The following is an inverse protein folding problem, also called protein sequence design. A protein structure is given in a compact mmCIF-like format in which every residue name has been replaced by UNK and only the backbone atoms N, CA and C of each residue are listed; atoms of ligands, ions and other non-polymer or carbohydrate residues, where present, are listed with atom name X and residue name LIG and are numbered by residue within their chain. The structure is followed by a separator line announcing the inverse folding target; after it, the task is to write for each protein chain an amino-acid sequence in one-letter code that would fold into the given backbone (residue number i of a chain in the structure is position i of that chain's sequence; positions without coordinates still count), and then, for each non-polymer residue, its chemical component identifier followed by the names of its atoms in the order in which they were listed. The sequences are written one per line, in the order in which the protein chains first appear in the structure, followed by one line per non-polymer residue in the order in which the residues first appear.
data_IF_076221471624
#
_entry.id   IF_076221471624
#
_cell.length_a   1.000
_cell.length_b   1.000
_cell.length_c   1.000
_cell.angle_alpha   90.00
_cell.angle_beta   90.00
_cell.angle_gamma   90.00
#
_symmetry.space_group_name_H-M   'P 1'
#
loop_
_entity.id
_entity.type
_entity.pdbx_description
1 polymer ?
#
# COMPACT_ATOMS: atom_id res chain seq x y z
N UNK A 1 -13.22 9.17 33.03
CA UNK A 1 -13.82 7.95 32.02
C UNK A 1 -12.78 8.95 30.47
N UNK A 2 -11.59 8.21 30.57
CA UNK A 2 -10.60 8.73 30.02
C UNK A 2 -11.06 7.96 28.69
N UNK A 3 -11.53 8.57 27.21
CA UNK A 3 -11.77 8.18 26.17
C UNK A 3 -10.23 7.20 25.76
N UNK A 4 -10.39 5.94 26.15
CA UNK A 4 -9.60 5.29 24.85
C UNK A 4 -9.43 5.30 23.45
N UNK A 5 -8.54 6.52 22.96
CA UNK A 5 -8.47 6.64 21.67
C UNK A 5 -8.52 5.04 20.66
N UNK A 6 -9.44 4.17 20.72
CA UNK A 6 -9.63 3.56 19.95
C UNK A 6 -9.18 4.05 18.69
N UNK A 7 -7.62 3.50 18.08
CA UNK A 7 -7.44 3.59 16.73
C UNK A 7 -7.93 2.79 15.96
N UNK A 8 -8.46 3.54 14.97
CA UNK A 8 -9.56 2.64 13.67
C UNK A 8 -8.65 1.30 13.70
N UNK A 9 -9.14 0.23 13.21
CA UNK A 9 -8.56 -1.08 13.56
C UNK A 9 -8.09 -1.06 12.00
N UNK A 10 -6.56 -1.03 11.04
CA UNK A 10 -6.04 -0.71 10.05
C UNK A 10 -5.21 -2.07 9.62
N UNK A 11 -6.49 -3.10 9.29
CA UNK A 11 -6.11 -4.35 8.75
C UNK A 11 -6.42 -4.48 7.28
N UNK A 12 -7.46 -3.68 7.02
CA UNK A 12 -7.54 -2.88 5.43
C UNK A 12 -7.60 -1.78 5.30
N UNK A 13 -7.50 -1.94 3.62
CA UNK A 13 -7.19 -0.63 2.96
C UNK A 13 -8.03 0.66 3.13
N UNK A 14 -9.63 0.15 3.20
CA UNK A 14 -10.72 1.00 3.23
C UNK A 14 -10.40 1.66 4.84
N UNK A 15 -9.87 0.81 5.98
CA UNK A 15 -9.46 1.57 7.50
C UNK A 15 -8.44 2.40 7.33
N UNK A 16 -7.08 2.12 6.72
CA UNK A 16 -5.86 2.64 5.98
C UNK A 16 -6.57 4.38 5.19
N UNK A 17 -7.26 4.25 4.23
CA UNK A 17 -7.92 5.34 3.67
C UNK A 17 -8.54 5.87 4.39
N UNK A 18 -9.82 5.57 5.34
CA UNK A 18 -10.68 6.53 6.03
C UNK A 18 -9.79 7.62 6.75
N UNK A 19 -8.58 6.93 7.34
CA UNK A 19 -7.56 7.29 8.22
C UNK A 19 -6.98 8.46 7.71
N UNK A 20 -6.23 7.87 6.41
CA UNK A 20 -6.26 9.30 5.34
C UNK A 20 -6.74 10.77 5.54
N UNK A 21 -7.70 10.02 4.83
CA UNK A 21 -9.17 10.76 4.88
C UNK A 21 -9.63 11.88 6.40
N UNK A 22 -9.69 11.47 7.65
CA UNK A 22 -9.37 11.55 8.71
C UNK A 22 -8.18 12.83 9.23
N UNK A 23 -7.01 12.53 8.71
CA UNK A 23 -5.99 13.68 8.75
C UNK A 23 -5.86 14.50 7.96
N UNK A 24 -6.88 14.43 6.79
CA UNK A 24 -7.28 15.92 5.80
C UNK A 24 -6.65 15.57 4.69
N UNK A 25 -6.43 14.55 4.29
CA UNK A 25 -6.01 14.03 2.99
C UNK A 25 -7.00 13.90 2.03
N UNK A 26 -6.73 15.20 1.06
CA UNK A 26 -8.02 15.10 -0.12
C UNK A 26 -7.27 15.16 -1.33
N UNK A 27 -7.16 13.97 -1.90
CA UNK A 27 -6.61 13.99 -3.39
C UNK A 27 -7.20 14.22 -4.34
N UNK A 28 -6.95 15.05 -5.24
CA UNK A 28 -7.34 15.93 -6.41
C UNK A 28 -7.67 14.57 -7.70
N UNK A 29 -6.41 13.83 -7.82
CA UNK A 29 -6.63 12.91 -8.61
C UNK A 29 -6.36 11.25 -7.88
N UNK A 30 -7.35 10.33 -8.11
CA UNK A 30 -7.11 9.02 -7.56
C UNK A 30 -6.78 8.19 -8.89
N UNK A 31 -5.84 7.63 -8.58
CA UNK A 31 -5.25 6.93 -10.30
C UNK A 31 -5.26 4.73 -9.68
N UNK A 32 -6.41 4.35 -10.07
CA UNK A 32 -6.55 2.97 -10.12
C UNK A 32 -5.98 1.91 -11.10
N UNK A 33 -4.97 1.49 -11.28
CA UNK A 33 -3.77 0.50 -11.92
C UNK A 33 -4.26 -0.89 -11.52
N UNK A 34 -4.79 -1.48 -12.46
CA UNK A 34 -5.12 -3.11 -12.05
C UNK A 34 -6.75 -3.02 -11.83
N UNK A 35 -7.57 -2.06 -12.22
CA UNK A 35 -8.60 -1.84 -11.52
C UNK A 35 -9.78 -2.90 -11.23
N UNK A 36 -9.76 -3.85 -12.20
CA UNK A 36 -10.28 -4.94 -12.75
C UNK A 36 -11.75 -4.89 -12.86
N UNK A 37 -12.56 -5.04 -11.63
CA UNK A 37 -14.28 -5.01 -11.54
C UNK A 37 -14.51 -3.56 -10.45
N UNK A 38 -13.21 -2.82 -10.54
CA UNK A 38 -13.31 -1.74 -9.53
C UNK A 38 -12.74 -1.47 -7.76
N UNK A 39 -12.03 -0.75 -7.86
CA UNK A 39 -11.46 -0.75 -6.31
C UNK A 39 -12.59 0.11 -5.41
N UNK A 40 -13.51 -0.15 -5.16
CA UNK A 40 -14.91 0.49 -4.31
C UNK A 40 -14.36 1.37 -3.35
N UNK A 41 -13.40 0.49 -2.20
CA UNK A 41 -12.51 1.24 -0.76
C UNK A 41 -12.01 2.87 -1.31
N UNK A 42 -11.26 3.16 -2.76
CA UNK A 42 -10.83 4.38 -3.38
C UNK A 42 -12.20 5.05 -3.93
N UNK A 43 -13.05 4.95 -4.48
CA UNK A 43 -13.90 5.57 -4.79
C UNK A 43 -15.24 5.96 -3.70
N UNK A 44 -15.37 4.90 -2.73
CA UNK A 44 -16.18 5.08 -2.15
C UNK A 44 -15.53 6.47 -0.96
N UNK A 45 -14.20 6.03 -0.74
CA UNK A 45 -13.25 6.92 0.33
C UNK A 45 -13.60 8.44 -0.11
N UNK A 46 -13.06 8.65 -1.72
CA UNK A 46 -12.84 9.91 -2.17
C UNK A 46 -13.96 10.67 -2.98
N UNK A 47 -14.81 10.00 -2.82
CA UNK A 47 -16.02 10.40 -4.05
C UNK A 47 -15.71 11.85 -5.25
N UNK A 48 -15.05 12.89 -4.22
CA UNK A 48 -15.27 14.35 -5.39
C UNK A 48 -13.62 14.48 -5.80
N UNK A 49 -12.67 13.44 -5.88
CA UNK A 49 -11.78 13.89 -6.40
C UNK A 49 -12.08 13.25 -8.00
N UNK A 50 -11.11 13.62 -8.99
CA UNK A 50 -11.13 12.59 -10.45
C UNK A 50 -10.62 11.59 -10.26
N UNK A 51 -11.05 10.45 -10.88
CA UNK A 51 -10.64 9.07 -10.86
C UNK A 51 -10.24 8.63 -12.31
N UNK A 52 -9.08 7.75 -12.45
CA UNK A 52 -8.70 7.41 -13.58
C UNK A 52 -8.51 5.95 -13.27
N UNK A 53 -8.84 5.23 -13.82
CA UNK A 53 -9.64 3.34 -14.23
C UNK A 53 -8.38 2.88 -15.14
N UNK A 54 -7.46 2.12 -14.99
CA UNK A 54 -6.69 1.34 -16.01
C UNK A 54 -6.70 -0.08 -15.59
N UNK A 55 -6.74 -0.53 -16.76
CA UNK A 55 -7.26 -2.37 -16.69
C UNK A 55 -7.04 -2.59 -18.15
N UNK A 56 -6.31 -3.39 -18.56
CA UNK A 56 -6.05 -4.56 -19.46
C UNK A 56 -7.02 -4.97 -19.99
N UNK A 57 -7.60 -5.79 -19.39
CA UNK A 57 -8.59 -6.77 -19.73
C UNK A 57 -10.06 -6.66 -20.41
N UNK A 58 -10.48 -6.33 -21.69
CA UNK A 58 -11.66 -5.15 -21.69
C UNK A 58 -12.82 -6.25 -21.69
N UNK A 59 -12.66 -7.19 -21.20
CA UNK A 59 -13.97 -7.95 -21.06
C UNK A 59 -14.67 -6.81 -19.80
N UNK A 60 -13.37 -6.32 -19.07
CA UNK A 60 -13.44 -5.61 -17.87
C UNK A 60 -14.29 -3.98 -18.10
N UNK A 61 -14.79 -4.15 -19.62
CA UNK A 61 -15.38 -2.56 -19.59
C UNK A 61 -16.25 -1.99 -19.57
N UNK A 62 -17.17 -2.87 -20.01
CA UNK A 62 -18.87 -2.77 -19.72
C UNK A 62 -19.15 -1.91 -17.84
N UNK A 63 -18.02 -2.85 -17.03
CA UNK A 63 -18.38 -2.37 -15.45
C UNK A 63 -17.63 -1.20 -15.06
N UNK A 64 -16.33 -0.79 -15.79
CA UNK A 64 -15.90 0.25 -15.10
C UNK A 64 -16.60 1.36 -15.97
N UNK A 65 -17.22 1.07 -17.16
CA UNK A 65 -18.52 2.27 -17.68
C UNK A 65 -19.15 2.25 -16.72
N UNK A 66 -19.82 1.17 -16.08
CA UNK A 66 -20.82 1.88 -15.46
C UNK A 66 -20.60 2.67 -13.85
N UNK A 67 -19.32 2.43 -13.79
CA UNK A 67 -18.81 3.06 -12.22
C UNK A 67 -18.19 4.20 -12.72
N UNK A 68 -17.72 4.48 -13.65
CA UNK A 68 -17.15 5.90 -14.03
C UNK A 68 -18.97 6.75 -14.51
N UNK A 69 -19.73 6.37 -14.58
CA UNK A 69 -20.96 7.41 -15.13
C UNK A 69 -21.80 7.36 -13.47
N UNK A 70 -21.24 6.67 -12.42
CA UNK A 70 -21.78 7.09 -11.45
C UNK A 70 -21.06 7.65 -10.31
N UNK A 71 -19.53 7.74 -10.92
CA UNK A 71 -18.29 8.96 -10.27
C UNK A 71 -18.68 10.35 -10.78
N UNK A 72 -18.33 11.21 -9.94
CA UNK A 72 -18.38 12.70 -10.11
C UNK A 72 -18.07 13.11 -11.06
N UNK A 73 -16.62 12.74 -11.19
CA UNK A 73 -15.48 12.69 -12.09
C UNK A 73 -14.82 11.62 -12.59
N UNK A 74 -14.94 10.68 -13.55
CA UNK A 74 -13.77 9.18 -13.73
C UNK A 74 -14.00 8.90 -15.28
N UNK A 75 -12.97 8.25 -15.70
CA UNK A 75 -12.72 8.05 -16.94
C UNK A 75 -11.83 6.44 -16.87
N UNK A 76 -11.66 5.71 -17.75
CA UNK A 76 -11.24 4.24 -17.46
C UNK A 76 -10.41 4.12 -18.96
N UNK A 77 -9.45 3.49 -18.90
CA UNK A 77 -8.61 3.45 -20.28
C UNK A 77 -8.31 1.93 -20.35
N UNK A 78 -8.33 1.17 -21.24
CA UNK A 78 -8.48 -0.60 -21.30
C UNK A 78 -7.10 -0.46 -21.80
N UNK A 79 -5.96 -0.41 -21.25
CA UNK A 79 -4.25 -0.64 -21.61
C UNK A 79 -3.82 -0.94 -20.19
N UNK A 80 -2.25 -1.74 -20.85
CA UNK A 80 -1.39 -1.79 -19.37
C UNK A 80 -0.80 -0.83 -18.82
N UNK A 81 -0.78 -0.47 -17.72
CA UNK A 81 0.22 0.40 -17.02
C UNK A 81 1.60 -0.47 -17.11
N UNK A 82 2.77 0.42 -17.61
CA UNK A 82 4.39 -0.30 -17.13
C UNK A 82 4.94 0.75 -17.52
N UNK A 83 6.73 0.80 -17.64
CA UNK A 83 7.58 1.51 -17.48
C UNK A 83 7.73 2.16 -19.19
N UNK A 84 7.01 1.38 -19.86
CA UNK A 84 7.81 2.81 -21.08
C UNK A 84 5.74 2.15 -22.27
N UNK A 85 5.67 3.17 -22.78
CA UNK A 85 4.35 3.38 -23.49
C UNK A 85 4.66 2.47 -24.91
N UNK A 86 3.80 1.42 -25.66
CA UNK A 86 3.83 0.87 -26.57
C UNK A 86 2.65 -0.50 -26.76
N UNK A 87 2.99 -1.50 -27.26
CA UNK A 87 2.36 -2.41 -27.43
C UNK A 87 2.96 -3.96 -26.68
N UNK A 88 2.25 -4.71 -25.82
CA UNK A 88 2.82 -5.75 -25.19
C UNK A 88 1.58 -7.07 -25.14
N UNK A 89 2.03 -8.40 -24.91
CA UNK A 89 1.26 -9.18 -25.11
C UNK A 89 0.74 -9.30 -23.79
N UNK A 90 -0.35 -9.15 -23.62
CA UNK A 90 -1.04 -9.79 -22.16
C UNK A 90 -1.35 -11.18 -22.45
N UNK A 91 -1.17 -12.33 -21.01
CA UNK A 91 -1.56 -13.29 -20.99
C UNK A 91 -2.89 -13.53 -19.94
N UNK A 92 -3.76 -13.49 -20.76
CA UNK A 92 -4.69 -13.72 -19.37
C UNK A 92 -5.35 -15.01 -19.15
N UNK A 93 -5.30 -14.94 -17.61
CA UNK A 93 -5.77 -16.37 -16.49
C UNK A 93 -7.29 -16.99 -17.02
N UNK A 94 -7.44 -17.63 -17.45
CA UNK A 94 -9.16 -18.38 -17.74
C UNK A 94 -10.10 -17.75 -16.95
N UNK A 95 -9.45 -16.88 -15.41
CA UNK A 95 -10.17 -16.92 -14.50
C UNK A 95 -10.54 -15.06 -14.62
N UNK A 96 -9.73 -14.57 -15.40
CA UNK A 96 -9.54 -13.23 -15.93
C UNK A 96 -9.03 -12.41 -14.64
N UNK A 97 -8.22 -13.10 -13.67
CA UNK A 97 -7.26 -12.79 -12.34
C UNK A 97 -6.34 -13.55 -13.04
N UNK A 98 -4.83 -12.93 -12.01
CA UNK A 98 -3.49 -12.95 -12.38
C UNK A 98 -3.45 -13.20 -13.48
N UNK A 99 -3.50 -12.04 -14.37
CA UNK A 99 -2.68 -12.03 -15.98
C UNK A 99 -1.69 -11.06 -15.98
N UNK A 100 -0.92 -11.71 -17.01
CA UNK A 100 0.79 -11.71 -16.84
C UNK A 100 0.95 -10.39 -18.16
N UNK A 101 1.94 -10.03 -17.87
CA UNK A 101 2.27 -9.15 -19.57
C UNK A 101 4.01 -9.87 -19.87
N UNK A 102 4.05 -9.37 -20.87
CA UNK A 102 5.38 -9.55 -21.51
C UNK A 102 5.55 -8.79 -22.87
N UNK A 103 7.34 -8.50 -22.78
CA UNK A 103 7.09 -7.70 -24.51
C UNK A 103 7.10 -7.62 -25.56
N UNK A 104 7.60 -9.29 -25.71
CA UNK A 104 6.98 -10.18 -26.44
C UNK A 104 5.47 -10.22 -27.73
N UNK A 105 5.61 -9.65 -28.70
CA UNK A 105 4.82 -9.80 -29.17
C UNK A 105 3.95 -11.29 -30.01
N UNK A 106 2.99 -11.27 -29.87
CA UNK A 106 2.17 -12.81 -29.83
C UNK A 106 2.15 -12.37 -31.51
N UNK A 107 2.52 -13.37 -32.46
CA UNK A 107 2.45 -13.67 -33.69
C UNK A 107 1.13 -14.16 -34.21
N UNK A 108 1.18 -15.39 -33.14
CA UNK A 108 0.08 -16.42 -33.57
C UNK A 108 -1.07 -16.28 -32.98
N UNK A 109 -2.34 -15.90 -33.24
CA UNK A 109 -3.43 -15.42 -33.12
C UNK A 109 -4.62 -16.68 -32.61
N UNK A 110 -3.46 -18.08 -32.16
CA UNK A 110 -4.44 -19.06 -32.13
C UNK A 110 -4.87 -19.57 -30.69
N UNK A 111 -3.98 -18.92 -30.29
CA UNK A 111 -4.18 -18.83 -28.34
C UNK A 111 -5.51 -17.56 -28.25
N UNK A 112 -6.51 -17.84 -27.59
CA UNK A 112 -7.35 -16.39 -27.38
C UNK A 112 -6.77 -16.18 -25.89
N UNK A 113 -6.30 -16.47 -25.23
CA UNK A 113 -5.45 -16.01 -24.06
C UNK A 113 -4.41 -14.87 -23.48
N UNK A 114 -3.86 -15.20 -25.37
CA UNK A 114 -2.41 -14.28 -25.31
C UNK A 114 -2.79 -12.86 -26.28
N UNK A 115 -2.94 -11.97 -26.10
CA UNK A 115 -3.72 -10.50 -26.68
C UNK A 115 -2.45 -9.62 -26.86
N UNK A 116 -2.27 -8.61 -27.62
CA UNK A 116 -1.90 -8.04 -28.20
C UNK A 116 -2.63 -6.35 -27.57
N UNK A 117 -2.40 -6.09 -26.45
CA UNK A 117 -2.95 -4.76 -26.05
C UNK A 117 -2.16 -3.32 -25.65
N UNK A 118 -2.59 -2.35 -25.54
CA UNK A 118 -1.82 -1.09 -25.63
C UNK A 118 -1.32 -0.57 -24.39
N UNK A 119 -0.21 -0.15 -24.41
CA UNK A 119 0.61 -0.08 -22.89
C UNK A 119 0.87 1.20 -22.62
N UNK A 120 0.54 2.31 -21.36
CA UNK A 120 1.06 3.18 -21.29
C UNK A 120 2.11 3.51 -20.20
N UNK A 121 2.54 4.86 -20.17
CA UNK A 121 3.01 5.26 -18.42
C UNK A 121 2.14 6.13 -18.02
N UNK A 122 2.19 5.71 -16.46
CA UNK A 122 1.40 6.86 -15.57
C UNK A 122 1.74 8.39 -15.93
N UNK A 123 3.09 8.44 -16.00
CA UNK A 123 3.75 10.12 -16.21
C UNK A 123 3.09 10.62 -17.61
N UNK A 124 2.94 9.72 -18.74
CA UNK A 124 2.40 10.27 -20.02
C UNK A 124 0.44 10.41 -20.11
N UNK A 125 0.04 9.40 -19.49
CA UNK A 125 -1.21 9.58 -19.74
C UNK A 125 -1.63 10.60 -18.59
N UNK A 126 -1.02 10.89 -17.37
CA UNK A 126 -1.38 12.19 -16.12
C UNK A 126 -1.02 13.56 -17.57
N UNK A 127 -0.19 13.70 -17.90
CA UNK A 127 0.47 15.12 -18.71
C UNK A 127 -0.51 14.67 -19.99
N UNK A 128 -1.13 13.94 -20.25
CA UNK A 128 -2.14 14.40 -22.04
C UNK A 128 -3.44 14.35 -21.19
N UNK A 129 -3.71 13.74 -20.00
CA UNK A 129 -5.70 14.28 -19.62
C UNK A 129 -5.25 15.24 -18.84
N UNK A 130 -4.11 15.94 -18.30
CA UNK A 130 -4.21 17.34 -17.57
C UNK A 130 -4.27 17.01 -15.97
N UNK A 131 -3.86 15.76 -15.72
CA UNK A 131 -4.53 15.23 -14.28
C UNK A 131 -3.92 16.42 -12.95
N UNK A 132 -4.36 16.73 -11.91
CA UNK A 132 -3.60 17.55 -11.01
C UNK A 132 -3.50 16.70 -9.55
N UNK A 133 -2.41 17.12 -9.30
CA UNK A 133 -2.27 16.46 -7.87
C UNK A 133 -2.82 17.33 -7.01
N UNK A 134 -2.73 17.04 -5.50
CA UNK A 134 -2.07 15.65 -5.00
C UNK A 134 -2.31 14.46 -5.33
N UNK A 135 -1.68 13.40 -5.97
CA UNK A 135 -2.19 11.98 -6.24
C UNK A 135 -2.56 10.96 -5.36
N UNK A 136 -3.52 10.34 -4.97
CA UNK A 136 -3.51 9.05 -4.42
C UNK A 136 -3.41 7.72 -5.49
N UNK A 137 -2.35 6.55 -5.62
CA UNK A 137 -1.97 6.14 -6.22
C UNK A 137 -2.12 4.63 -5.97
N UNK A 138 -3.14 3.81 -6.84
CA UNK A 138 -3.04 2.28 -5.88
C UNK A 138 -2.50 1.36 -7.60
N UNK A 139 -1.67 0.25 -7.12
CA UNK A 139 -0.67 -0.57 -8.01
C UNK A 139 -1.10 -1.65 -7.42
N UNK A 140 -1.58 -2.56 -8.64
CA UNK A 140 -2.28 -4.08 -8.26
C UNK A 140 -2.20 -4.52 -9.71
N UNK A 141 -1.04 -5.05 -10.03
CA UNK A 141 -0.55 -5.64 -11.83
C UNK A 141 -0.31 -6.96 -11.68
N UNK A 142 -0.21 -7.76 -10.53
CA UNK A 142 0.06 -9.49 -10.74
C UNK A 142 1.44 -9.22 -10.66
N UNK A 143 2.46 -8.72 -10.15
CA UNK A 143 3.72 -9.09 -10.38
C UNK A 143 4.33 -8.07 -11.54
N UNK A 144 4.17 -6.83 -12.00
CA UNK A 144 4.29 -5.86 -12.92
C UNK A 144 4.41 -4.33 -12.09
N UNK A 145 4.32 -4.46 -10.59
CA UNK A 145 4.16 -3.02 -9.67
C UNK A 145 5.27 -2.18 -9.78
N UNK A 146 6.71 -2.74 -10.07
CA UNK A 146 7.91 -2.31 -10.18
C UNK A 146 7.64 -1.21 -11.28
N UNK A 147 7.51 -1.92 -12.67
CA UNK A 147 7.09 -1.47 -14.18
C UNK A 147 6.34 -0.42 -14.32
N UNK A 148 5.13 -0.24 -13.45
CA UNK A 148 4.21 0.50 -13.37
C UNK A 148 4.90 1.89 -12.61
N UNK A 149 5.63 1.65 -11.34
CA UNK A 149 5.71 2.40 -10.74
C UNK A 149 7.19 3.50 -11.36
N UNK A 150 8.08 2.58 -12.23
CA UNK A 150 9.05 3.12 -13.20
C UNK A 150 8.31 3.73 -14.23
N UNK A 151 7.39 3.64 -14.48
CA UNK A 151 6.53 4.93 -15.56
C UNK A 151 5.68 6.09 -15.02
N UNK A 152 6.16 6.26 -13.78
CA UNK A 152 5.06 7.00 -12.42
C UNK A 152 6.20 8.23 -12.33
N UNK A 153 7.70 8.38 -12.68
CA UNK A 153 8.08 9.00 -11.84
C UNK A 153 8.08 10.35 -11.88
N UNK A 154 7.60 10.90 -12.41
CA UNK A 154 7.28 12.16 -12.50
C UNK A 154 6.05 12.48 -11.43
N UNK A 155 4.98 11.98 -11.68
CA UNK A 155 3.95 11.97 -11.00
C UNK A 155 3.82 11.28 -9.29
N UNK A 156 5.05 10.65 -9.34
CA UNK A 156 4.99 10.31 -8.09
C UNK A 156 5.34 11.78 -7.24
N UNK A 157 6.54 12.32 -7.75
CA UNK A 157 6.82 13.73 -7.19
C UNK A 157 5.51 14.42 -6.68
N UNK A 158 4.57 13.99 -7.12
CA UNK A 158 2.93 14.97 -6.52
C UNK A 158 2.31 14.25 -6.07
N UNK A 159 2.60 12.77 -5.96
CA UNK A 159 1.95 11.72 -5.02
C UNK A 159 2.03 12.07 -3.37
N UNK A 160 1.18 11.78 -2.49
CA UNK A 160 1.36 12.09 -1.36
C UNK A 160 0.94 10.21 -0.79
N UNK A 161 0.08 9.73 -1.46
CA UNK A 161 -0.18 8.62 -0.95
C UNK A 161 -0.27 7.40 -1.88
N UNK A 162 0.33 6.17 -2.06
CA UNK A 162 0.82 5.40 -2.66
C UNK A 162 0.18 3.87 -2.43
N UNK A 163 -0.51 2.85 -2.97
CA UNK A 163 -1.21 1.36 -2.48
C UNK A 163 -0.15 0.74 -3.22
N UNK A 164 0.60 -0.30 -2.98
CA UNK A 164 0.89 -1.65 -3.87
C UNK A 164 1.01 -2.89 -3.33
N UNK A 165 0.07 -3.67 -4.48
CA UNK A 165 -0.05 -5.06 -3.89
C UNK A 165 1.27 -5.93 -3.83
N UNK A 166 1.72 -6.33 -3.17
CA UNK A 166 3.44 -6.88 -2.79
C UNK A 166 3.10 -8.66 -2.27
N UNK A 167 3.74 -9.40 -2.91
CA UNK A 167 3.90 -10.60 -2.69
C UNK A 167 5.30 -10.78 -1.84
N UNK A 168 5.42 -11.16 -0.70
CA UNK A 168 6.30 -11.09 0.48
C UNK A 168 7.53 -12.37 -0.42
N UNK A 169 7.48 -13.44 -1.34
CA UNK A 169 8.49 -14.34 -1.73
C UNK A 169 8.71 -13.77 -2.74
N UNK A 170 8.34 -12.75 -3.61
CA UNK A 170 8.84 -11.89 -4.82
C UNK A 170 8.96 -10.51 -4.72
N UNK A 171 8.48 -9.43 -5.36
CA UNK A 171 8.98 -8.46 -5.02
C UNK A 171 9.13 -6.65 -4.32
N UNK A 172 8.43 -7.18 -3.03
CA UNK A 172 8.55 -6.72 -1.68
C UNK A 172 9.31 -6.12 -1.33
N UNK A 173 10.49 -6.27 -1.25
CA UNK A 173 11.92 -5.42 -0.83
C UNK A 173 12.20 -4.57 -1.96
N UNK A 174 12.12 -5.23 -3.37
CA UNK A 174 12.58 -4.20 -4.36
C UNK A 174 11.51 -3.31 -4.32
N UNK A 175 10.12 -3.17 -4.41
CA UNK A 175 8.59 -2.07 -4.45
C UNK A 175 9.57 -1.44 -2.89
N UNK A 176 9.73 -1.67 -1.71
CA UNK A 176 10.14 -1.15 -0.80
C UNK A 176 11.68 0.06 -1.01
N UNK A 177 12.37 -0.68 -1.59
CA UNK A 177 13.50 -0.23 -1.96
C UNK A 177 13.36 1.13 -2.98
N UNK A 178 12.38 1.03 -4.19
CA UNK A 178 12.42 1.93 -5.28
C UNK A 178 11.56 3.04 -4.65
N UNK A 179 10.42 3.11 -3.23
CA UNK A 179 9.80 3.72 -3.14
C UNK A 179 10.73 4.87 -2.08
N UNK A 180 11.09 4.04 -1.47
CA UNK A 180 12.41 4.35 -0.78
C UNK A 180 13.05 5.60 -1.37
N UNK A 181 14.06 5.20 -2.20
CA UNK A 181 14.28 5.89 -3.50
C UNK A 181 13.75 7.45 -4.08
N UNK A 182 12.58 7.10 -4.12
CA UNK A 182 11.57 8.27 -4.88
C UNK A 182 11.08 9.03 -3.48
N UNK A 183 11.82 8.48 -2.48
CA UNK A 183 11.16 9.86 -1.15
C UNK A 183 9.86 9.20 -0.62
N UNK A 184 9.85 8.38 -0.25
CA UNK A 184 8.37 7.09 0.36
C UNK A 184 8.81 6.85 1.08
N UNK A 185 8.30 6.41 2.49
CA UNK A 185 8.08 5.68 3.87
C UNK A 185 7.24 4.83 3.81
N UNK A 186 7.24 3.56 4.43
CA UNK A 186 6.17 2.74 4.17
C UNK A 186 5.36 3.36 5.48
N UNK A 187 3.71 3.20 5.54
CA UNK A 187 3.26 3.87 6.26
C UNK A 187 1.58 2.93 6.63
N UNK A 188 1.87 1.93 6.14
CA UNK A 188 0.62 0.77 6.59
C UNK A 188 0.73 -0.48 5.91
N UNK A 189 0.52 -1.98 6.26
CA UNK A 189 0.71 -3.05 5.93
C UNK A 189 -0.86 -3.36 6.06
N UNK A 190 -1.46 -3.62 5.23
CA UNK A 190 -3.20 -4.26 5.31
C UNK A 190 -3.42 -5.38 4.21
N UNK A 191 -4.88 -5.56 4.29
CA UNK A 191 -5.02 -6.45 3.11
C UNK A 191 -4.35 -8.23 3.24
N UNK A 192 -4.37 -8.44 4.11
CA UNK A 192 -3.11 -9.49 4.10
C UNK A 192 -3.80 -10.92 4.05
N UNK A 193 -3.38 -11.56 2.82
CA UNK A 193 -3.53 -12.92 1.93
C UNK A 193 -2.42 -13.85 2.55
N UNK A 194 -2.89 -15.39 3.10
CA UNK A 194 -2.21 -15.95 3.51
C UNK A 194 -2.29 -17.16 2.43
N UNK A 195 -1.31 -18.03 2.12
CA UNK A 195 -1.18 -19.07 0.82
C UNK A 195 -1.80 -20.09 1.50
N UNK A 196 -2.66 -21.24 1.35
CA UNK A 196 -3.46 -22.60 1.21
C UNK A 196 -2.38 -23.83 1.62
N UNK A 197 -1.00 -23.55 1.21
CA UNK A 197 -0.18 -24.82 1.44
C UNK A 197 0.48 -24.92 2.82
N UNK A 198 0.76 -23.43 3.32
CA UNK A 198 1.71 -23.81 4.93
C UNK A 198 1.64 -22.32 5.58
N UNK A 199 0.23 -22.14 5.30
CA UNK A 199 -0.38 -20.58 5.99
C UNK A 199 0.72 -19.89 6.19
N UNK A 200 1.55 -19.31 5.46
CA UNK A 200 2.66 -18.50 5.34
C UNK A 200 2.14 -17.16 4.69
N UNK A 201 2.17 -15.83 5.36
CA UNK A 201 1.83 -14.73 4.58
C UNK A 201 1.96 -14.70 3.15
N UNK A 202 1.52 -14.71 1.80
CA UNK A 202 1.89 -14.08 0.98
C UNK A 202 1.66 -13.15 0.13
N UNK A 203 1.05 -12.22 0.51
CA UNK A 203 0.54 -11.06 0.03
C UNK A 203 0.20 -10.00 0.61
N UNK A 204 0.15 -8.78 0.49
CA UNK A 204 -0.65 -7.70 1.03
C UNK A 204 -0.41 -6.57 0.19
N UNK A 205 -1.43 -5.47 0.68
CA UNK A 205 -1.44 -4.26 -0.06
C UNK A 205 -0.23 -3.45 1.05
N UNK A 206 0.61 -2.51 0.96
CA UNK A 206 1.70 -1.76 1.15
C UNK A 206 1.40 -0.02 0.73
N UNK A 207 0.63 0.48 2.04
CA UNK A 207 0.53 1.87 1.74
C UNK A 207 1.95 2.63 2.08
N UNK A 208 2.36 3.61 1.15
CA UNK A 208 3.59 4.59 1.18
C UNK A 208 2.93 5.72 1.13
N UNK A 209 3.49 6.71 1.76
CA UNK A 209 3.27 8.29 2.20
C UNK A 209 4.64 8.97 2.14
N UNK A 210 4.52 10.42 1.20
CA UNK A 210 5.78 11.21 0.85
C UNK A 210 6.50 11.29 2.26
N UNK A 211 7.62 10.97 2.47
CA UNK A 211 8.26 11.50 3.26
C UNK A 211 8.66 13.24 3.86
N UNK A 212 8.55 13.80 2.70
CA UNK A 212 8.47 15.17 3.14
C UNK A 212 6.84 15.83 2.97
N UNK A 213 6.14 15.14 2.54
CA UNK A 213 4.38 15.28 3.03
C UNK A 213 3.74 15.48 3.74
N UNK A 214 2.47 15.46 3.77
CA UNK A 214 1.38 16.06 4.68
C UNK A 214 1.62 14.88 5.81
N UNK A 215 1.66 13.74 5.65
CA UNK A 215 1.58 12.39 6.89
C UNK A 215 3.02 12.59 7.90
N UNK A 216 4.21 12.87 7.32
CA UNK A 216 5.71 12.89 7.76
C UNK A 216 5.84 14.17 8.30
N UNK A 217 5.25 14.92 8.58
CA UNK A 217 5.64 16.69 9.33
C UNK A 217 6.02 16.40 10.27
N UNK A 218 5.55 15.42 11.13
CA UNK A 218 5.82 15.19 12.53
C UNK A 218 6.40 13.92 12.59
N UNK A 219 7.51 13.73 13.12
CA UNK A 219 8.53 12.04 12.96
C UNK A 219 8.36 11.33 14.60
N UNK A 220 8.16 12.35 15.64
CA UNK A 220 8.45 11.66 16.70
C UNK A 220 7.17 10.65 17.02
N UNK A 221 7.64 9.60 18.09
CA UNK A 221 6.57 9.00 18.41
C UNK A 221 5.37 9.41 18.74
N UNK A 222 6.11 10.42 19.62
CA UNK A 222 5.03 11.50 20.63
C UNK A 222 5.48 12.83 20.65
N UNK A 223 4.29 13.61 20.20
CA UNK A 223 4.84 15.05 20.13
C UNK A 223 4.72 15.77 20.55
N UNK A 224 3.96 16.31 21.75
CA UNK A 224 3.32 17.38 22.82
C UNK A 224 3.65 16.26 24.22
N UNK A 225 3.76 17.57 25.04
CA UNK A 225 3.85 17.33 26.79
C UNK A 225 2.68 15.85 26.98
N UNK A 226 1.52 16.36 26.46
CA UNK A 226 0.22 14.91 26.67
C UNK A 226 0.87 13.73 26.53
N UNK A 227 1.40 13.69 25.49
CA UNK A 227 1.09 12.68 24.34
C UNK A 227 2.29 11.90 24.84
N UNK A 228 3.41 12.75 25.58
CA UNK A 228 4.53 12.11 26.20
C UNK A 228 4.07 11.77 27.55
N UNK A 229 3.28 12.30 28.25
CA UNK A 229 2.34 11.91 29.85
C UNK A 229 1.79 10.66 29.29
N UNK A 230 0.75 11.00 28.44
CA UNK A 230 0.19 9.34 28.24
C UNK A 230 1.17 8.20 27.76
N UNK A 231 2.30 8.18 26.83
CA UNK A 231 3.06 7.55 26.61
C UNK A 231 3.43 6.77 27.97
N UNK A 232 4.39 7.57 28.82
CA UNK A 232 4.73 7.38 29.96
C UNK A 232 3.72 6.56 30.79
N UNK A 233 2.62 6.95 31.00
CA UNK A 233 1.89 6.15 32.03
C UNK A 233 1.14 4.99 31.23
N UNK A 234 1.53 4.95 29.92
CA UNK A 234 0.93 3.72 29.02
C UNK A 234 2.04 2.43 29.79
N UNK A 235 3.61 2.85 29.13
CA UNK A 235 4.39 1.82 29.65
C UNK A 235 4.79 1.45 30.52
N UNK A 236 4.27 2.44 31.97
CA UNK A 236 4.09 1.93 33.49
C UNK A 236 3.37 0.86 33.66
N UNK A 237 1.75 1.32 32.86
CA UNK A 237 1.19 0.18 33.45
C UNK A 237 1.36 -1.47 32.58
N UNK A 238 1.86 -0.98 31.35
CA UNK A 238 2.64 -2.17 30.34
C UNK A 238 3.59 -3.24 31.41
N UNK A 239 4.68 -2.44 31.71
CA UNK A 239 5.57 -2.80 32.91
C UNK A 239 4.86 -3.61 33.72
N UNK A 240 4.16 -2.76 34.40
CA UNK A 240 3.19 -3.27 35.83
C UNK A 240 2.46 -4.62 35.70
N UNK A 241 1.59 -5.36 34.42
CA UNK A 241 1.43 -5.76 34.19
C UNK A 241 2.16 -7.32 33.72
N UNK A 242 3.44 -7.37 32.94
CA UNK A 242 4.44 -8.09 32.64
C UNK A 242 5.00 -8.30 34.71
N UNK A 243 5.11 -7.66 35.09
CA UNK A 243 5.64 -7.78 36.75
C UNK A 243 4.44 -8.63 37.33
N UNK A 244 3.49 -8.42 37.01
CA UNK A 244 2.23 -9.26 37.41
C UNK A 244 2.17 -10.64 37.56
N UNK A 245 2.62 -10.64 35.54
CA UNK A 245 2.16 -11.93 35.22
C UNK A 245 3.76 -12.62 35.77
N UNK A 246 4.69 -12.21 35.86
CA UNK A 246 5.71 -12.61 36.31
C UNK A 246 5.36 -13.31 37.90
N UNK A 247 5.20 -12.48 38.49
CA UNK A 247 5.20 -13.05 40.10
C UNK A 247 3.36 -13.85 40.17
N UNK A 248 2.73 -14.09 39.36
CA UNK A 248 1.83 -14.65 39.49
C UNK A 248 2.35 -16.17 39.01
N UNK A 249 3.00 -16.50 37.53
CA UNK A 249 2.79 -17.82 37.19
C UNK A 249 4.50 -18.30 36.65
N UNK A 250 5.49 -17.45 37.44
CA UNK A 250 7.31 -17.83 37.68
C UNK A 250 7.84 -17.49 38.97
N UNK A 251 6.68 -17.13 39.84
CA UNK A 251 7.66 -17.67 41.24
C UNK A 251 7.12 -18.76 41.82
N UNK A 252 8.13 -19.75 41.70
CA UNK A 252 8.27 -21.05 42.07
C UNK A 252 9.35 -20.64 43.26
N UNK A 253 8.99 -21.84 44.48
CA UNK A 253 9.56 -21.96 45.64
C UNK A 253 11.32 -22.26 44.98
N UNK A 254 12.13 -21.11 45.88
CA UNK A 254 13.61 -20.81 45.85
C UNK A 254 14.52 -22.16 45.69
N UNK A 255 14.92 -21.98 43.72
CA UNK A 255 15.93 -22.58 43.77
C UNK A 255 17.00 -22.16 43.53
N UNK A 256 18.92 -22.22 43.02
CA UNK A 256 19.59 -21.77 43.04
C UNK A 256 18.97 -20.51 42.29
N UNK A 257 19.89 -19.10 43.02
CA UNK A 257 19.58 -18.08 41.63
C UNK A 257 20.34 -18.26 40.24
N UNK A 258 20.06 -18.28 38.82
CA UNK A 258 20.88 -18.67 37.80
C UNK A 258 21.63 -17.68 38.34
N UNK A 259 22.96 -18.17 37.20
CA UNK A 259 24.75 -17.02 37.45
C UNK A 259 24.12 -15.98 36.09
N UNK A 260 23.92 -14.73 36.51
CA UNK A 260 23.81 -13.82 35.53
C UNK A 260 25.26 -13.47 35.14
N UNK A 261 25.86 -14.07 33.95
CA UNK A 261 26.82 -13.36 33.50
C UNK A 261 26.58 -11.94 32.71
N UNK A 262 27.59 -11.48 33.43
CA UNK A 262 27.86 -10.06 33.28
C UNK A 262 27.46 -9.25 31.64
N UNK A 263 27.29 -9.05 30.82
CA UNK A 263 27.63 -8.18 29.59
C UNK A 263 27.93 -6.99 30.07
N UNK A 264 29.28 -6.71 29.73
CA UNK A 264 29.86 -5.43 29.76
C UNK A 264 29.16 -4.34 28.98
N UNK A 265 28.31 -3.70 29.63
CA UNK A 265 27.39 -2.86 28.70
C UNK A 265 28.35 -1.12 28.55
N UNK A 266 28.79 -1.31 27.77
CA UNK A 266 29.54 -0.03 27.18
C UNK A 266 28.95 1.29 27.07
N UNK A 267 28.84 2.00 27.89
CA UNK A 267 28.57 3.43 28.28
C UNK A 267 28.34 4.05 26.19
N UNK A 268 27.05 3.91 25.82
CA UNK A 268 26.53 4.62 24.39
C UNK A 268 25.01 4.14 23.82
N UNK A 269 24.16 4.40 24.97
CA UNK A 269 22.61 4.23 24.43
C UNK A 269 22.22 5.14 24.24
N UNK A 270 22.45 6.35 23.43
CA UNK A 270 21.42 7.72 22.89
C UNK A 270 19.64 6.86 22.71
N UNK A 271 18.87 6.53 23.39
CA UNK A 271 17.75 6.77 22.80
C UNK A 271 16.89 7.32 21.91
N UNK A 272 16.69 7.13 21.16
CA UNK A 272 16.20 8.12 19.41
C UNK A 272 15.12 8.56 19.82
#
# INVERSE_FOLDING_TARGET
MSQQQTGTLRNSMSGSLLLAKQLGFEPKTVIDVGAALGTFNLYETFPDSRHLLIEPIAENEPYLAKICRKLKSAEYIIAAATKESGVFTLNVSPGMVHSSLSENRVTDSSNPYLRNIPAITLDEICKERNLPGPYLIKVDVDGQELDVLAGATEILQQTEYVIVEVTLFGQMYDVMSFMKSQGFAAYDIVDLSYRPTDQALWQVDMAFVKESGHFRRERGFATGEQDIEALNSHLKAYRESFIKHIDTHYSDPVEPEPQVSQAVVGEDYVII
#
